data_IF_765358337161
#
_entry.id   IF_765358337161
#
_cell.length_a   1.000
_cell.length_b   1.000
_cell.length_c   1.000
_cell.angle_alpha   90.00
_cell.angle_beta   90.00
_cell.angle_gamma   90.00
#
_symmetry.space_group_name_H-M   'P 1'
#
loop_
_entity.id
_entity.type
_entity.pdbx_description
1 polymer ?
#
# COMPACT_ATOMS: atom_id res chain seq x y z
N UNK A 1 4.95 -3.20 7.51
CA UNK A 1 4.32 -1.63 8.01
C UNK A 1 4.90 -1.19 8.98
N UNK A 2 4.81 -1.94 10.48
CA UNK A 2 5.47 -1.66 11.29
C UNK A 2 6.52 -1.60 11.76
N UNK A 3 7.70 -1.63 10.89
CA UNK A 3 9.36 -1.49 10.95
C UNK A 3 9.46 0.07 10.26
N UNK A 4 8.39 0.25 9.32
CA UNK A 4 8.45 1.86 8.65
C UNK A 4 7.92 2.69 10.09
N UNK A 5 7.11 2.16 10.63
CA UNK A 5 6.73 3.74 11.60
C UNK A 5 7.73 3.54 12.80
N UNK A 6 8.07 2.42 13.44
CA UNK A 6 9.13 2.69 13.82
C UNK A 6 10.65 3.29 13.68
N UNK A 7 10.51 3.49 12.07
CA UNK A 7 11.94 3.74 11.68
C UNK A 7 11.77 4.98 10.42
N UNK A 8 10.72 6.17 10.50
CA UNK A 8 10.26 6.65 9.06
C UNK A 8 10.96 7.28 8.40
N UNK A 9 12.25 7.35 8.95
CA UNK A 9 13.67 7.99 7.98
C UNK A 9 13.72 6.97 6.99
N UNK A 10 13.48 5.77 7.04
CA UNK A 10 14.05 4.78 6.34
C UNK A 10 13.18 5.37 4.95
N UNK A 11 11.90 6.13 4.79
CA UNK A 11 11.09 6.47 3.57
C UNK A 11 11.76 7.77 2.99
N UNK A 12 12.55 8.42 3.77
CA UNK A 12 13.02 9.28 3.08
C UNK A 12 14.47 9.51 2.27
N UNK A 13 14.63 7.80 2.35
CA UNK A 13 16.38 7.51 1.92
C UNK A 13 15.61 6.97 0.58
N UNK A 14 16.75 6.93 -0.49
CA UNK A 14 16.37 6.93 -1.88
C UNK A 14 16.68 5.61 -2.40
N UNK A 15 15.87 4.63 -2.09
CA UNK A 15 16.42 3.20 -2.32
C UNK A 15 15.97 2.66 -3.82
N UNK A 16 16.43 3.62 -4.77
CA UNK A 16 16.60 2.92 -6.44
C UNK A 16 17.47 2.59 -6.88
N UNK A 17 18.88 3.09 -5.55
CA UNK A 17 20.22 2.20 -6.25
C UNK A 17 20.75 2.18 -4.69
N UNK A 18 20.07 1.64 -3.71
CA UNK A 18 20.26 0.57 -2.49
C UNK A 18 21.33 -0.22 -2.84
N UNK A 19 23.04 -0.41 -1.99
CA UNK A 19 23.78 -1.17 -2.06
C UNK A 19 23.12 -2.91 -1.36
N UNK A 20 22.71 -3.60 -1.88
CA UNK A 20 22.25 -4.86 -1.46
C UNK A 20 23.15 -5.76 -0.63
N UNK A 21 23.32 -4.84 0.88
CA UNK A 21 23.94 -5.45 2.27
C UNK A 21 23.40 -6.63 2.18
N UNK A 22 24.10 -7.43 2.99
CA UNK A 22 23.87 -8.36 3.87
C UNK A 22 22.53 -8.88 4.32
N UNK A 23 22.24 -8.11 5.40
CA UNK A 23 20.69 -8.01 5.86
C UNK A 23 19.70 -7.71 4.90
N UNK A 24 19.73 -7.08 3.82
CA UNK A 24 18.88 -6.63 2.32
C UNK A 24 19.01 -8.23 1.86
N UNK A 25 20.13 -8.67 1.49
CA UNK A 25 20.46 -10.07 0.19
C UNK A 25 19.19 -10.93 1.29
N UNK A 26 19.20 -10.99 2.69
CA UNK A 26 18.82 -11.94 3.34
C UNK A 26 17.39 -11.93 3.50
N UNK A 27 16.58 -10.72 3.71
CA UNK A 27 15.14 -10.41 3.66
C UNK A 27 14.89 -10.90 2.03
N UNK A 28 15.50 -10.27 0.92
CA UNK A 28 15.14 -10.86 -0.65
C UNK A 28 15.18 -12.49 -0.11
N UNK A 29 16.32 -13.06 0.15
CA UNK A 29 16.21 -14.37 0.05
C UNK A 29 15.02 -15.06 0.59
N UNK A 30 15.16 -14.76 1.74
CA UNK A 30 13.77 -15.11 2.48
C UNK A 30 12.08 -15.00 2.04
N UNK A 31 11.91 -13.64 1.21
CA UNK A 31 10.85 -13.66 0.37
C UNK A 31 10.63 -14.63 -0.74
N UNK A 32 12.07 -14.83 -1.14
CA UNK A 32 11.95 -15.76 -2.71
C UNK A 32 11.72 -16.64 -2.10
N UNK A 33 11.69 -17.47 -0.78
CA UNK A 33 12.18 -18.88 -0.36
C UNK A 33 10.69 -18.98 -0.16
N UNK A 34 9.53 -18.29 0.62
CA UNK A 34 7.90 -18.25 0.83
C UNK A 34 7.46 -18.21 -0.78
N UNK A 35 7.74 -17.66 -1.72
CA UNK A 35 6.84 -17.49 -3.16
C UNK A 35 7.79 -18.71 -3.80
N UNK A 36 8.91 -19.46 -3.58
CA UNK A 36 9.32 -20.68 -3.92
C UNK A 36 8.09 -21.76 -4.22
N UNK A 37 8.18 -22.20 -5.53
CA UNK A 37 7.36 -23.33 -5.73
C UNK A 37 5.96 -22.95 -5.95
N UNK A 38 5.66 -21.64 -6.30
CA UNK A 38 4.25 -20.91 -6.52
C UNK A 38 4.06 -21.83 -8.30
N UNK A 39 5.16 -21.92 -8.97
CA UNK A 39 5.32 -21.86 -10.48
C UNK A 39 5.46 -20.45 -10.89
N UNK A 40 5.59 -19.26 -10.51
CA UNK A 40 5.99 -18.24 -10.97
C UNK A 40 7.58 -17.87 -11.92
N UNK A 41 7.50 -17.45 -12.85
CA UNK A 41 9.08 -17.04 -13.61
C UNK A 41 9.56 -16.02 -12.63
N UNK A 42 11.00 -16.11 -12.81
CA UNK A 42 12.05 -15.13 -12.02
C UNK A 42 11.40 -13.85 -11.87
N UNK A 43 11.25 -12.75 -12.85
CA UNK A 43 10.39 -11.48 -13.07
C UNK A 43 9.24 -11.35 -12.02
N UNK A 44 8.35 -12.33 -12.64
CA UNK A 44 6.82 -12.25 -11.56
C UNK A 44 7.84 -12.63 -9.96
N UNK A 45 8.37 -13.58 -9.53
CA UNK A 45 8.92 -13.16 -8.44
C UNK A 45 9.36 -11.71 -7.77
N UNK A 46 9.88 -11.27 -8.51
CA UNK A 46 10.25 -10.20 -7.95
C UNK A 46 9.48 -8.58 -8.27
N UNK A 47 8.67 -9.14 -9.25
CA UNK A 47 7.60 -8.31 -9.23
C UNK A 47 6.69 -7.86 -7.89
N UNK A 48 6.28 -9.60 -7.77
CA UNK A 48 5.52 -9.65 -6.68
C UNK A 48 6.00 -9.18 -5.33
N UNK A 49 7.21 -9.05 -4.87
CA UNK A 49 8.22 -8.45 -3.75
C UNK A 49 7.85 -6.91 -3.76
N UNK A 50 8.03 -6.04 -4.76
CA UNK A 50 8.27 -4.93 -5.59
C UNK A 50 6.83 -4.00 -5.04
N UNK A 51 5.70 -4.74 -5.55
CA UNK A 51 4.41 -4.59 -5.35
C UNK A 51 4.05 -4.37 -4.42
N UNK A 52 4.12 -5.50 -3.17
CA UNK A 52 3.81 -5.55 -2.02
C UNK A 52 4.53 -4.25 -1.25
N UNK A 53 6.02 -4.42 -1.72
CA UNK A 53 6.86 -3.51 -0.88
C UNK A 53 6.59 -2.06 -0.79
N UNK A 54 5.89 -1.53 -2.32
CA UNK A 54 5.64 -0.48 -2.89
C UNK A 54 4.24 -0.28 -2.28
N UNK A 55 3.50 -0.92 -2.15
CA UNK A 55 2.15 -0.70 -1.27
C UNK A 55 2.16 -0.54 0.01
N UNK A 56 3.00 -0.87 0.75
CA UNK A 56 3.45 -1.10 2.43
C UNK A 56 3.90 0.72 2.66
N UNK A 57 4.83 0.81 1.40
CA UNK A 57 5.75 2.22 1.86
C UNK A 57 4.91 3.01 1.30
N UNK A 58 3.74 3.59 0.35
CA UNK A 58 3.08 4.23 0.05
C UNK A 58 2.13 4.59 1.11
N UNK A 59 1.64 3.48 1.92
CA UNK A 59 0.63 3.26 3.14
C UNK A 59 1.61 4.40 4.27
N UNK A 60 2.62 3.53 4.12
CA UNK A 60 3.66 4.29 5.58
C UNK A 60 4.25 5.66 5.26
N UNK A 61 4.05 6.10 4.16
CA UNK A 61 4.70 7.61 3.79
C UNK A 61 3.00 8.42 4.09
N UNK A 62 2.29 8.25 3.82
CA UNK A 62 1.21 9.05 4.30
C UNK A 62 0.85 8.96 5.57
N UNK A 63 0.78 7.97 6.85
CA UNK A 63 0.85 7.96 7.49
C UNK A 63 2.52 9.14 8.33
N UNK A 64 3.13 8.75 7.95
CA UNK A 64 4.55 9.42 8.58
C UNK A 64 4.83 10.96 8.38
N UNK A 65 3.83 11.14 6.82
CA UNK A 65 3.09 12.34 6.41
C UNK A 65 2.11 12.87 7.28
N UNK A 66 1.34 12.37 7.85
CA UNK A 66 0.17 12.65 8.48
C UNK A 66 0.70 13.22 10.23
N UNK A 67 1.42 12.55 10.56
CA UNK A 67 2.46 12.24 12.01
C UNK A 67 3.57 14.11 12.14
N UNK A 68 3.83 13.94 10.72
CA UNK A 68 4.86 15.31 10.63
C UNK A 68 4.21 16.26 10.35
N UNK A 69 2.88 16.43 9.70
CA UNK A 69 1.92 17.56 10.20
C UNK A 69 0.94 18.34 10.78
N UNK A 70 0.80 16.90 12.05
CA UNK A 70 0.41 17.23 13.43
C UNK A 70 1.31 17.87 14.26
N UNK A 71 3.21 17.32 13.95
CA UNK A 71 4.02 17.91 14.40
C UNK A 71 4.48 19.04 14.41
N UNK A 72 4.32 19.80 13.00
CA UNK A 72 4.97 20.95 12.44
C UNK A 72 3.62 21.99 12.73
N UNK A 73 2.79 21.57 12.51
CA UNK A 73 1.24 22.98 12.69
C UNK A 73 0.79 22.31 14.57
N UNK A 74 1.03 21.48 15.02
CA UNK A 74 0.09 21.53 16.42
C UNK A 74 -1.37 21.41 16.47
N UNK A 75 -1.68 21.12 15.30
CA UNK A 75 -3.23 20.55 14.75
C UNK A 75 -3.36 19.79 14.76
N UNK A 76 -4.25 18.87 15.51
CA UNK A 76 -4.67 17.28 15.46
C UNK A 76 -5.48 17.14 14.24
N UNK A 77 -5.15 15.45 13.53
CA UNK A 77 -6.34 15.33 12.35
C UNK A 77 -7.60 15.50 11.60
N UNK A 78 -8.44 15.50 13.36
CA UNK A 78 -9.93 15.93 13.75
C UNK A 78 -9.84 16.88 13.47
N UNK A 79 -9.04 17.57 14.63
CA UNK A 79 -8.99 19.66 13.91
C UNK A 79 -9.14 19.99 12.77
N UNK A 80 -7.88 19.57 12.03
CA UNK A 80 -7.47 20.04 10.71
C UNK A 80 -9.33 19.60 9.98
N UNK A 81 -9.38 18.25 10.04
CA UNK A 81 -10.94 18.03 8.96
C UNK A 81 -11.83 19.24 9.30
N UNK A 82 -11.80 19.20 10.91
CA UNK A 82 -13.12 20.01 11.35
C UNK A 82 -13.08 21.71 10.80
N UNK A 83 -11.65 22.00 10.77
CA UNK A 83 -11.27 23.07 10.10
C UNK A 83 -12.03 23.30 8.68
N UNK A 84 -11.71 22.04 7.78
CA UNK A 84 -12.21 21.83 6.86
C UNK A 84 -13.34 21.37 5.79
N UNK A 85 -14.28 21.21 6.69
CA UNK A 85 -15.72 20.85 7.12
C UNK A 85 -16.19 21.87 6.43
N UNK A 86 -16.46 22.70 6.73
CA UNK A 86 -17.53 24.04 5.87
C UNK A 86 -17.53 24.48 4.49
N UNK A 87 -15.77 24.12 3.76
CA UNK A 87 -15.58 24.43 2.85
C UNK A 87 -15.64 22.86 1.43
N UNK A 88 -15.82 21.77 2.36
CA UNK A 88 -16.06 20.57 1.73
C UNK A 88 -17.71 20.89 1.57
N UNK A 89 -18.25 20.97 3.08
CA UNK A 89 -20.03 20.81 2.11
C UNK A 89 -20.40 22.13 1.12
N UNK A 90 -19.81 23.52 1.25
CA UNK A 90 -19.92 24.00 0.33
C UNK A 90 -19.34 23.63 -1.03
N UNK A 91 -18.77 22.80 -1.49
CA UNK A 91 -17.77 22.36 -2.37
C UNK A 91 -18.83 20.74 -2.99
N UNK A 92 -19.68 20.12 -2.29
CA UNK A 92 -20.84 19.21 -2.13
C UNK A 92 -22.19 19.26 -2.79
N UNK A 93 -22.34 20.62 -2.12
CA UNK A 93 -23.67 21.60 -2.66
C UNK A 93 -23.29 22.45 -3.85
N UNK A 94 -21.85 22.89 -4.45
CA UNK A 94 -22.31 23.12 -5.61
C UNK A 94 -22.77 22.39 -6.68
N UNK A 95 -23.14 20.92 -6.98
CA UNK A 95 -23.14 20.40 -8.34
C UNK A 95 -22.09 20.39 -8.76
N UNK A 96 -20.45 20.64 -8.31
CA UNK A 96 -20.00 20.17 -9.43
C UNK A 96 -18.71 18.87 -9.08
N UNK A 97 -19.62 18.63 -8.06
CA UNK A 97 -18.88 16.70 -7.42
C UNK A 97 -19.46 16.17 -7.03
N UNK A 98 -20.24 15.22 -8.23
CA UNK A 98 -22.06 14.16 -7.52
C UNK A 98 -21.20 13.50 -7.26
N UNK A 99 -20.62 12.45 -7.45
CA UNK A 99 -19.99 11.37 -6.71
C UNK A 99 -19.78 11.57 -5.59
N UNK A 100 -18.90 12.47 -5.15
CA UNK A 100 -18.49 12.94 -3.78
C UNK A 100 -19.60 13.45 -2.63
N UNK A 101 -20.49 14.30 -3.49
CA UNK A 101 -21.76 14.68 -2.78
C UNK A 101 -23.16 13.50 -2.53
N UNK A 102 -22.59 11.91 -3.05
CA UNK A 102 -23.81 10.85 -2.61
C UNK A 102 -23.08 10.10 -2.08
N UNK A 103 -21.94 10.49 -1.62
CA UNK A 103 -21.06 9.20 -0.61
C UNK A 103 -22.10 9.10 0.45
N UNK A 104 -21.63 8.05 1.76
CA UNK A 104 -22.33 8.22 2.57
C UNK A 104 -21.11 8.72 3.66
N UNK A 105 -21.93 9.34 4.91
CA UNK A 105 -20.93 10.26 5.71
C UNK A 105 -19.81 9.87 6.23
N UNK A 106 -19.67 8.46 6.32
CA UNK A 106 -18.81 7.41 7.30
C UNK A 106 -17.40 7.00 6.14
N UNK A 107 -18.23 7.56 5.07
CA UNK A 107 -17.26 6.91 3.79
C UNK A 107 -15.63 7.31 4.12
N UNK A 108 -15.10 8.54 4.80
CA UNK A 108 -14.05 9.31 5.31
C UNK A 108 -13.61 8.38 6.44
N UNK A 109 -14.36 7.50 7.19
CA UNK A 109 -13.66 7.85 8.66
C UNK A 109 -12.55 6.42 8.73
N UNK A 110 -12.01 7.15 9.41
CA UNK A 110 -10.40 6.13 9.71
C UNK A 110 -10.54 4.76 10.17
N UNK A 111 -11.76 4.36 10.79
CA UNK A 111 -12.37 2.71 10.73
C UNK A 111 -12.05 1.78 9.98
N UNK A 112 -11.77 2.54 8.42
CA UNK A 112 -11.75 1.21 7.68
C UNK A 112 -10.43 0.92 7.37
N UNK A 113 -10.01 -0.54 7.20
CA UNK A 113 -8.54 -1.07 7.67
C UNK A 113 -8.50 -0.46 5.35
N UNK A 114 -7.65 0.31 5.36
CA UNK A 114 -6.93 0.40 3.67
C UNK A 114 -6.33 -0.56 3.95
N UNK A 115 -4.88 -0.68 4.50
CA UNK A 115 -4.51 -1.70 4.36
C UNK A 115 -4.51 -2.74 3.81
N UNK A 116 -5.00 -3.46 5.22
CA UNK A 116 -5.83 -4.99 4.97
C UNK A 116 -6.88 -5.33 3.60
N UNK A 117 -7.73 -4.55 3.63
CA UNK A 117 -8.36 -4.15 2.33
C UNK A 117 -7.35 -4.62 0.81
N UNK A 118 -6.40 -3.25 0.38
CA UNK A 118 -5.63 -3.02 -0.18
C UNK A 118 -4.28 -4.58 -0.28
N UNK A 119 -3.55 -5.10 0.90
CA UNK A 119 -3.08 -6.17 0.70
C UNK A 119 -4.13 -7.63 0.27
N UNK A 120 -5.61 -7.57 0.78
CA UNK A 120 -6.01 -8.88 0.71
C UNK A 120 -6.23 -9.16 -1.41
N UNK A 121 -6.39 -7.39 -1.88
CA UNK A 121 -6.93 -7.57 -3.08
C UNK A 121 -5.41 -7.52 -3.64
N UNK A 122 -4.56 -7.46 -3.40
CA UNK A 122 -3.20 -7.77 -4.02
C UNK A 122 -2.71 -8.84 -3.66
N UNK A 123 -3.11 -9.82 -2.98
CA UNK A 123 -3.16 -11.14 -2.92
C UNK A 123 -3.83 -12.12 -3.40
N UNK A 124 -4.90 -12.08 -3.99
CA UNK A 124 -6.43 -12.45 -4.64
C UNK A 124 -5.64 -12.14 -6.06
N UNK A 125 -4.83 -11.10 -6.69
CA UNK A 125 -4.50 -11.04 -8.16
C UNK A 125 -3.28 -11.84 -8.44
N UNK A 126 -2.04 -12.06 -6.99
CA UNK A 126 -1.08 -13.00 -7.02
C UNK A 126 -1.55 -14.31 -7.39
N UNK A 127 -2.99 -14.87 -7.02
CA UNK A 127 -3.61 -15.81 -6.55
C UNK A 127 -3.97 -16.60 -8.18
N UNK A 128 -4.68 -15.59 -8.33
CA UNK A 128 -5.23 -15.69 -10.12
C UNK A 128 -3.87 -15.90 -10.96
N UNK A 129 -2.89 -15.08 -10.64
CA UNK A 129 -1.69 -14.80 -11.71
C UNK A 129 -0.69 -17.08 -11.40
N UNK A 130 -0.74 -17.21 -9.90
CA UNK A 130 -0.15 -18.69 -9.84
C UNK A 130 -1.21 -19.52 -10.46
N UNK A 131 -2.54 -19.48 -10.54
CA UNK A 131 -3.74 -20.30 -11.13
C UNK A 131 -3.54 -20.68 -12.83
N UNK A 132 -3.12 -19.26 -13.34
CA UNK A 132 -2.94 -19.20 -14.64
C UNK A 132 -1.63 -20.05 -14.81
N UNK A 133 -0.81 -19.87 -13.96
CA UNK A 133 0.73 -20.59 -14.40
C UNK A 133 0.45 -21.71 -14.27
N UNK A 134 -0.40 -22.35 -13.70
CA UNK A 134 -0.50 -24.09 -13.33
C UNK A 134 -0.91 -24.40 -14.55
N UNK A 135 -2.24 -23.97 -14.76
CA UNK A 135 -3.02 -24.09 -15.93
C UNK A 135 -1.95 -24.59 -17.30
N UNK A 136 -1.13 -23.09 -17.57
CA UNK A 136 -0.33 -23.48 -18.78
C UNK A 136 0.03 -24.36 -18.77
N UNK A 137 1.19 -24.54 -17.34
CA UNK A 137 1.76 -26.01 -17.57
C UNK A 137 1.35 -27.33 -17.19
N UNK A 138 0.21 -27.82 -17.48
CA UNK A 138 -0.74 -28.52 -17.31
C UNK A 138 -1.54 -28.91 -19.29
N UNK A 139 -1.64 -27.61 -19.60
CA UNK A 139 -1.55 -27.50 -21.53
C UNK A 139 -0.68 -27.83 -22.03
N UNK A 140 0.54 -27.59 -21.40
CA UNK A 140 2.15 -28.19 -21.96
C UNK A 140 2.35 -29.57 -21.76
N UNK A 141 1.91 -29.96 -20.83
CA UNK A 141 1.99 -31.47 -20.92
C UNK A 141 0.82 -32.35 -21.42
N UNK A 142 0.08 -31.76 -22.40
CA UNK A 142 -0.84 -32.86 -22.61
C UNK A 142 -0.37 -32.75 -24.65
#
# INVERSE_FOLDING_TARGET
LDTLRRHPWLLKINQARTVLGPSALRGLELALTGLRGMGLRDPELIGVIITVNSFVEGLARTQADEAEAVAQTGLSDEAFWDNQRPYLERAMLSGGYPMMATMAEDTFSSEFDHFEFGLRRLIAGFDALVRERAAERAASRT
#
